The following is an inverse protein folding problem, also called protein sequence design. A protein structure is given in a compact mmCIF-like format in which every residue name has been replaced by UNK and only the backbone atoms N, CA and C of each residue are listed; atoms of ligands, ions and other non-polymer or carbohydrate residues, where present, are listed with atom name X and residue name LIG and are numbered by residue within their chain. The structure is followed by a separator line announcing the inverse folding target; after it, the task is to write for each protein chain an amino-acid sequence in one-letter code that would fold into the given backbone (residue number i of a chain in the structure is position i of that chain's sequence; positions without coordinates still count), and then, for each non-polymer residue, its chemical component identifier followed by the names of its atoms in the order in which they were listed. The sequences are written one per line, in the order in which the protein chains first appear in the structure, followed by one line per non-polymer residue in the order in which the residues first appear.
data_IF_564997017603
#
_entry.id   IF_564997017603
#
_cell.length_a   1.000
_cell.length_b   1.000
_cell.length_c   1.000
_cell.angle_alpha   90.00
_cell.angle_beta   90.00
_cell.angle_gamma   90.00
#
_symmetry.space_group_name_H-M   'P 1'
#
loop_
_entity.id
_entity.type
_entity.pdbx_description
1 polymer ?
#
# COMPACT_ATOMS: atom_id res chain seq x y z
N UNK A 1 -11.10 44.66 -9.50
CA UNK A 1 -10.62 43.17 -10.27
C UNK A 1 -9.31 42.42 -9.83
N UNK A 2 -9.57 41.72 -8.89
CA UNK A 2 -8.74 40.60 -8.08
C UNK A 2 -8.37 39.12 -9.27
N UNK A 3 -7.40 38.89 -9.31
CA UNK A 3 -7.00 37.34 -9.76
C UNK A 3 -6.77 36.69 -8.26
N UNK A 4 -6.98 35.86 -7.71
CA UNK A 4 -6.38 35.62 -6.55
C UNK A 4 -5.51 34.01 -7.55
N UNK A 5 -4.93 33.93 -7.00
CA UNK A 5 -3.85 33.28 -7.70
C UNK A 5 -4.21 31.43 -6.88
N UNK A 6 -4.66 31.19 -7.57
CA UNK A 6 -4.85 29.04 -6.87
C UNK A 6 -3.14 28.37 -6.80
N UNK A 7 -3.21 27.97 -5.89
CA UNK A 7 -2.23 26.75 -5.73
C UNK A 7 -2.78 25.93 -5.21
N UNK A 8 -2.30 24.59 -5.75
CA UNK A 8 -3.07 23.19 -5.89
C UNK A 8 -2.72 22.58 -3.98
N UNK A 9 -3.68 22.58 -3.70
CA UNK A 9 -3.49 21.67 -1.97
C UNK A 9 -3.56 19.92 -1.97
N UNK A 10 -2.73 19.39 -2.06
CA UNK A 10 -2.98 18.00 -1.61
C UNK A 10 -2.68 17.12 -0.65
N UNK A 11 -3.30 15.76 -0.48
CA UNK A 11 -3.34 14.96 0.32
C UNK A 11 -2.24 14.08 0.45
N UNK A 12 -1.86 13.13 1.55
CA UNK A 12 -0.93 12.51 2.08
C UNK A 12 -0.95 11.44 2.67
N UNK A 13 -0.74 10.09 2.05
CA UNK A 13 -1.04 8.83 3.11
C UNK A 13 0.23 8.51 3.32
N UNK A 14 0.20 8.37 4.46
CA UNK A 14 1.58 7.33 5.62
C UNK A 14 1.30 5.79 5.10
N UNK A 15 2.33 5.26 4.17
CA UNK A 15 2.55 4.27 4.13
C UNK A 15 4.03 3.64 4.79
N UNK A 16 4.00 2.32 5.13
CA UNK A 16 5.24 1.17 5.64
C UNK A 16 5.59 0.45 4.95
N UNK A 17 6.67 -0.46 4.59
CA UNK A 17 6.78 -1.33 3.83
C UNK A 17 8.39 -2.13 4.46
N UNK A 18 7.83 -3.51 5.05
CA UNK A 18 8.81 -4.36 5.83
C UNK A 18 9.18 -5.95 5.32
N UNK A 19 10.11 -6.20 5.50
CA UNK A 19 10.50 -7.65 5.03
C UNK A 19 10.40 -8.01 6.10
N UNK A 20 9.49 -9.45 6.57
CA UNK A 20 9.43 -10.31 7.66
C UNK A 20 9.48 -11.70 7.39
N UNK A 21 10.70 -12.19 8.32
CA UNK A 21 10.36 -13.84 8.66
C UNK A 21 9.55 -14.32 8.83
N UNK A 22 8.69 -15.75 7.91
CA UNK A 22 7.90 -16.56 8.15
C UNK A 22 7.76 -16.72 9.97
N UNK A 23 6.55 -16.49 10.49
CA UNK A 23 6.66 -16.47 11.73
C UNK A 23 6.16 -18.59 12.03
N UNK A 24 6.66 -18.92 12.84
CA UNK A 24 6.45 -20.06 13.82
C UNK A 24 4.36 -20.64 13.93
N UNK A 25 3.77 -19.74 14.26
CA UNK A 25 2.59 -19.93 14.15
C UNK A 25 1.32 -18.49 13.34
N UNK A 26 0.40 -18.80 12.71
CA UNK A 26 -0.40 -17.85 11.85
C UNK A 26 -1.09 -17.36 12.93
N UNK A 27 -0.64 -16.23 13.53
CA UNK A 27 -1.66 -15.21 14.42
C UNK A 27 -1.84 -13.97 13.21
N UNK A 28 -3.07 -13.94 12.92
CA UNK A 28 -3.51 -12.73 11.89
C UNK A 28 -3.65 -11.64 13.01
N UNK A 29 -3.02 -10.71 12.75
CA UNK A 29 -3.22 -9.28 13.10
C UNK A 29 -4.32 -9.32 13.13
N UNK A 30 -5.64 -8.32 13.72
CA UNK A 30 -6.79 -8.13 13.52
C UNK A 30 -7.40 -7.00 12.62
N UNK A 31 -5.72 -6.43 11.83
CA UNK A 31 -6.00 -5.19 11.02
C UNK A 31 -5.24 -6.12 9.66
N UNK A 32 -4.93 -7.27 9.72
CA UNK A 32 -4.98 -7.77 8.56
C UNK A 32 -5.47 -8.38 7.39
N UNK A 33 -4.84 -7.72 6.09
CA UNK A 33 -5.85 -8.38 4.85
C UNK A 33 -5.45 -9.22 4.28
N UNK A 34 -6.12 -10.45 3.46
CA UNK A 34 -5.16 -11.36 2.49
C UNK A 34 -5.46 -10.63 1.23
N UNK A 35 -3.75 -10.83 0.97
CA UNK A 35 -3.36 -10.18 -0.03
C UNK A 35 -3.88 -10.70 -1.23
N UNK A 36 -3.88 -10.25 -2.64
CA UNK A 36 -4.55 -10.55 -3.76
C UNK A 36 -3.50 -11.19 -4.79
N UNK A 37 -2.04 -11.68 -3.93
CA UNK A 37 -1.39 -12.21 -4.88
C UNK A 37 -0.14 -12.57 -4.01
N UNK A 38 0.69 -13.76 -4.32
CA UNK A 38 2.30 -13.89 -3.69
C UNK A 38 3.10 -13.14 -4.59
N UNK A 39 4.54 -12.40 -4.61
CA UNK A 39 5.42 -12.02 -5.02
C UNK A 39 6.66 -12.25 -5.65
N UNK A 40 7.04 -12.95 -6.85
CA UNK A 40 6.05 -12.26 -7.73
C UNK A 40 5.32 -12.61 -8.30
N UNK A 41 4.32 -11.70 -8.46
CA UNK A 41 3.10 -12.56 -8.94
C UNK A 41 2.96 -14.07 -10.01
N UNK A 42 2.36 -15.12 -10.06
CA UNK A 42 2.46 -15.93 -10.79
C UNK A 42 3.74 -16.79 -10.58
N UNK A 43 4.53 -16.92 -9.67
CA UNK A 43 5.59 -17.46 -8.87
C UNK A 43 5.19 -18.44 -8.27
N UNK A 44 5.52 -20.09 -8.42
CA UNK A 44 5.10 -20.80 -7.40
C UNK A 44 5.93 -21.86 -6.63
N UNK A 45 6.83 -20.69 -5.84
CA UNK A 45 8.20 -21.57 -5.60
C UNK A 45 7.58 -21.30 -3.53
N UNK A 46 8.89 -22.35 -3.12
CA UNK A 46 8.57 -22.27 -2.03
C UNK A 46 8.67 -21.19 -1.06
N UNK A 47 7.90 -21.06 0.40
CA UNK A 47 7.84 -19.70 0.88
C UNK A 47 8.95 -19.33 1.56
N UNK A 48 9.39 -18.30 1.13
CA UNK A 48 11.19 -17.49 1.82
C UNK A 48 10.50 -16.96 2.90
N UNK A 49 9.77 -15.53 2.72
CA UNK A 49 9.60 -14.83 3.51
C UNK A 49 8.22 -14.15 3.20
N UNK A 50 8.07 -12.59 4.24
CA UNK A 50 7.06 -11.90 3.64
C UNK A 50 7.41 -10.88 3.36
N UNK A 51 6.40 -9.85 2.37
CA UNK A 51 7.09 -8.19 2.52
C UNK A 51 5.59 -7.71 3.05
N UNK A 52 5.92 -6.82 4.83
CA UNK A 52 4.35 -6.25 4.64
C UNK A 52 4.92 -4.76 4.38
N UNK A 53 3.16 -4.80 3.97
CA UNK A 53 2.91 -3.52 3.59
C UNK A 53 1.56 -3.01 4.59
N UNK A 54 1.88 -1.62 4.92
CA UNK A 54 1.12 -1.07 5.86
C UNK A 54 0.67 0.60 5.28
N UNK A 55 -0.95 0.92 5.13
CA UNK A 55 -1.29 1.98 4.71
C UNK A 55 -2.14 2.21 5.50
N UNK A 56 -1.80 3.17 6.61
CA UNK A 56 -2.10 3.66 8.20
C UNK A 56 -3.44 4.48 7.89
N UNK A 57 -2.62 5.46 7.17
CA UNK A 57 -4.28 6.54 7.25
C UNK A 57 -3.97 7.59 5.92
N UNK A 58 -5.05 8.19 5.97
CA UNK A 58 -5.05 9.19 4.50
C UNK A 58 -5.43 10.68 5.68
N UNK A 59 -4.52 11.52 4.81
CA UNK A 59 -5.15 13.35 5.54
C UNK A 59 -5.57 13.53 3.91
N UNK A 60 -6.48 14.45 4.95
CA UNK A 60 -6.90 15.30 3.91
C UNK A 60 -6.70 16.81 4.31
N UNK A 61 -6.14 17.50 3.09
CA UNK A 61 -5.99 19.18 3.17
C UNK A 61 -7.17 19.81 2.45
N UNK A 62 -7.99 19.59 2.24
CA UNK A 62 -9.29 19.83 1.47
C UNK A 62 -10.42 20.23 2.99
N UNK A 63 -11.51 21.09 2.55
CA UNK A 63 -12.41 21.45 3.54
C UNK A 63 -13.57 20.47 3.24
N UNK A 64 -13.53 20.03 2.28
CA UNK A 64 -15.13 18.72 1.99
C UNK A 64 -13.99 17.30 1.78
N UNK A 65 -13.67 16.46 2.48
CA UNK A 65 -13.13 15.39 1.98
C UNK A 65 -13.98 14.45 1.35
N UNK A 66 -13.42 12.94 0.53
CA UNK A 66 -14.10 12.42 0.27
C UNK A 66 -14.45 11.56 1.18
N UNK A 67 -15.54 11.47 1.30
CA UNK A 67 -15.93 10.11 2.42
C UNK A 67 -16.11 8.78 1.86
N UNK A 68 -15.22 7.65 3.08
CA UNK A 68 -15.34 5.69 3.00
C UNK A 68 -14.33 6.10 1.63
N UNK A 69 -12.87 6.24 1.56
CA UNK A 69 -11.73 5.82 -0.02
C UNK A 69 -11.21 4.50 0.71
N UNK A 70 -11.04 4.26 0.15
CA UNK A 70 -9.87 2.55 -0.12
C UNK A 70 -8.52 3.26 -0.96
N UNK A 71 -7.51 2.24 -0.23
CA UNK A 71 -6.34 2.25 -1.54
C UNK A 71 -5.68 1.07 -2.09
N UNK A 72 -6.10 1.17 -3.15
CA UNK A 72 -5.72 0.05 -4.45
C UNK A 72 -4.16 -0.04 -4.14
N UNK A 73 -4.15 -1.54 -4.19
CA UNK A 73 -1.87 -1.95 -4.14
C UNK A 73 -2.26 -3.01 -5.12
N UNK A 74 -1.79 -2.32 -6.69
CA UNK A 74 -1.02 -3.60 -7.70
C UNK A 74 0.10 -3.90 -7.88
N UNK A 75 0.52 -4.76 -7.54
CA UNK A 75 1.97 -5.07 -7.87
C UNK A 75 2.09 -5.46 -9.76
N UNK A 76 3.67 -5.18 -10.23
CA UNK A 76 4.01 -4.90 -11.91
C UNK A 76 3.55 -7.10 -11.82
N UNK A 77 3.11 -6.87 -12.56
CA UNK A 77 2.84 -8.95 -13.33
C UNK A 77 1.40 -9.32 -12.51
N UNK A 78 0.54 -8.36 -11.97
CA UNK A 78 -0.40 -8.93 -11.00
C UNK A 78 -1.65 -8.74 -11.94
N UNK A 79 -2.38 -10.04 -12.37
CA UNK A 79 -3.29 -10.00 -13.14
C UNK A 79 -4.59 -9.99 -12.54
N UNK A 80 -4.98 -9.82 -10.93
CA UNK A 80 -5.98 -9.35 -10.01
C UNK A 80 -6.24 -7.81 -10.22
N UNK A 81 -7.31 -7.62 -9.63
CA UNK A 81 -7.51 -6.06 -9.45
C UNK A 81 -6.85 -5.24 -8.41
N UNK A 82 -5.89 -6.09 -7.65
CA UNK A 82 -5.13 -5.74 -6.45
C UNK A 82 -5.50 -5.43 -5.27
N UNK A 83 -4.47 -5.20 -4.15
CA UNK A 83 -5.56 -6.04 -2.74
C UNK A 83 -5.89 -4.28 -2.18
N UNK A 84 -6.77 -4.25 -1.64
CA UNK A 84 -7.55 -2.96 -1.04
C UNK A 84 -7.26 -2.78 0.30
N UNK A 85 -6.86 -1.81 0.87
CA UNK A 85 -7.12 -1.45 1.86
C UNK A 85 -7.77 -0.13 2.59
N UNK A 86 -8.06 -0.49 3.43
CA UNK A 86 -9.74 0.49 4.46
C UNK A 86 -8.85 1.22 5.00
N UNK A 87 -7.88 2.52 4.97
CA UNK A 87 -6.75 3.28 6.18
C UNK A 87 -8.35 3.97 6.66
N UNK A 88 -7.99 4.34 8.42
CA UNK A 88 -8.44 5.19 8.79
C UNK A 88 -9.26 6.47 8.23
N UNK A 89 -9.64 6.49 8.22
CA UNK A 89 -10.45 8.13 8.08
C UNK A 89 -10.03 9.04 8.91
N UNK A 90 -9.58 10.28 8.75
CA UNK A 90 -9.19 11.32 10.34
C UNK A 90 -10.96 11.83 11.33
N UNK A 91 -12.06 11.38 10.22
CA UNK A 91 -13.33 11.54 11.01
C UNK A 91 -13.93 10.34 11.60
N UNK A 92 -13.33 8.77 11.24
CA UNK A 92 -13.77 7.81 11.87
C UNK A 92 -13.24 7.57 13.00
N UNK A 93 -14.25 7.83 14.22
CA UNK A 93 -14.19 7.59 15.73
C UNK A 93 -13.95 5.85 15.83
N UNK A 94 -14.47 5.28 15.53
CA UNK A 94 -14.66 3.73 15.44
C UNK A 94 -13.98 2.94 15.52
N UNK A 95 -14.36 1.86 16.35
CA UNK A 95 -12.60 0.84 16.58
C UNK A 95 -13.29 -0.15 15.34
N UNK A 96 -13.73 -0.28 14.31
CA UNK A 96 -14.17 -0.71 13.25
C UNK A 96 -13.04 -1.27 12.53
N UNK A 97 -12.87 -2.70 12.08
CA UNK A 97 -11.78 -3.69 11.59
C UNK A 97 -10.67 -2.88 10.90
N UNK A 98 -9.69 -2.06 11.28
CA UNK A 98 -9.04 -0.88 10.57
C UNK A 98 -8.12 -2.05 9.48
N UNK A 99 -8.14 -2.19 8.13
CA UNK A 99 -7.54 -2.96 7.37
C UNK A 99 -6.82 -2.61 6.29
N UNK A 100 -5.53 -2.76 7.35
CA UNK A 100 -4.22 -1.39 7.05
C UNK A 100 -2.92 -2.36 6.55
N UNK A 101 -3.02 -3.66 7.07
CA UNK A 101 -1.44 -4.17 6.90
C UNK A 101 -2.03 -5.53 5.97
N UNK A 102 -1.19 -5.63 5.02
CA UNK A 102 -1.03 -6.93 4.39
C UNK A 102 0.49 -7.57 4.50
N UNK A 103 0.36 -8.63 4.12
CA UNK A 103 1.58 -9.43 3.80
C UNK A 103 1.55 -10.56 3.23
N UNK A 104 2.53 -10.52 1.88
CA UNK A 104 2.61 -10.68 0.61
C UNK A 104 3.79 -11.77 0.83
N UNK A 105 3.41 -12.72 0.76
CA UNK A 105 4.20 -14.20 0.45
C UNK A 105 5.29 -14.05 -0.38
N UNK A 106 6.74 -13.85 -0.05
CA UNK A 106 7.29 -14.24 -1.38
C UNK A 106 8.08 -15.89 -1.72
N UNK A 107 7.69 -15.52 -2.52
CA UNK A 107 8.06 -17.17 -3.22
C UNK A 107 9.56 -17.28 -3.92
N UNK A 108 10.04 -16.25 -4.51
CA UNK A 108 11.29 -16.49 -5.35
C UNK A 108 12.74 -16.06 -4.23
N UNK A 109 13.78 -16.66 -4.81
CA UNK A 109 15.20 -16.53 -4.15
C UNK A 109 15.74 -14.97 -3.86
N UNK A 110 16.27 -14.88 -2.86
CA UNK A 110 16.59 -12.86 -3.04
C UNK A 110 16.87 -12.14 -3.57
N UNK A 111 17.90 -13.13 -4.69
CA UNK A 111 18.44 -12.43 -6.32
C UNK A 111 17.62 -12.08 -6.89
N UNK A 112 16.29 -13.25 -7.11
CA UNK A 112 15.36 -12.68 -8.16
C UNK A 112 14.30 -11.77 -7.69
N UNK A 113 13.87 -11.76 -6.32
CA UNK A 113 13.44 -10.51 -5.59
C UNK A 113 13.64 -9.43 -5.62
N UNK A 114 15.29 -9.08 -5.32
CA UNK A 114 15.47 -7.95 -5.94
C UNK A 114 15.49 -7.73 -7.61
N UNK A 115 15.63 -8.09 -8.40
CA UNK A 115 15.51 -8.35 -9.54
C UNK A 115 14.38 -7.40 -9.52
N UNK A 116 13.11 -8.12 -9.40
CA UNK A 116 12.00 -7.89 -9.92
C UNK A 116 11.67 -6.79 -8.92
N UNK A 117 12.16 -6.30 -7.69
CA UNK A 117 11.73 -5.46 -6.93
C UNK A 117 12.36 -3.87 -8.00
N UNK A 118 13.50 -4.24 -8.57
CA UNK A 118 14.14 -3.33 -9.54
C UNK A 118 13.62 -3.28 -11.02
N UNK A 119 13.37 -3.68 -11.24
CA UNK A 119 12.49 -3.82 -12.80
C UNK A 119 10.99 -3.16 -12.57
N UNK A 120 10.48 -3.43 -11.27
CA UNK A 120 9.09 -2.80 -11.23
C UNK A 120 9.41 -1.20 -10.88
N UNK A 121 10.54 -0.70 -10.07
CA UNK A 121 11.08 0.41 -9.94
C UNK A 121 10.09 1.27 -8.82
N UNK A 122 8.58 1.18 -8.59
CA UNK A 122 7.85 1.83 -8.50
C UNK A 122 6.71 0.94 -8.25
N UNK A 123 5.96 1.74 -7.16
CA UNK A 123 4.82 0.81 -6.38
C UNK A 123 3.54 1.61 -6.62
N UNK A 124 2.83 2.14 -6.84
CA UNK A 124 1.26 2.83 -7.15
C UNK A 124 0.88 2.60 -6.60
N UNK A 125 0.23 3.53 -5.36
CA UNK A 125 -1.15 3.22 -4.54
C UNK A 125 -1.71 4.41 -5.14
N UNK A 126 -3.17 3.86 -5.69
CA UNK A 126 -4.33 4.42 -5.76
C UNK A 126 -5.11 4.52 -5.26
N UNK A 127 -5.66 5.99 -4.77
CA UNK A 127 -6.99 6.15 -3.97
C UNK A 127 -8.18 6.35 -4.27
N UNK A 128 -9.33 5.41 -4.21
CA UNK A 128 -10.58 4.96 -4.94
C UNK A 128 -11.64 5.29 -4.16
N UNK A 129 -12.75 5.84 -4.17
CA UNK A 129 -13.93 6.41 -4.17
C UNK A 129 -14.20 4.70 -3.70
N UNK A 130 -15.14 4.73 -2.43
CA UNK A 130 -15.45 3.31 -2.04
C UNK A 130 -16.88 3.08 -2.67
N UNK A 131 -17.68 4.13 -3.11
CA UNK A 131 -19.09 3.81 -4.01
C UNK A 131 -18.87 3.15 -4.58
N UNK A 132 -18.23 3.61 -5.85
CA UNK A 132 -18.13 3.52 -7.06
C UNK A 132 -16.68 2.88 -7.93
N UNK A 133 -15.58 3.04 -6.93
CA UNK A 133 -14.09 2.40 -7.58
C UNK A 133 -13.68 3.26 -8.34
N UNK A 134 -13.92 4.52 -8.63
CA UNK A 134 -13.42 5.20 -9.13
C UNK A 134 -11.93 6.06 -8.55
N UNK A 135 -11.09 6.24 -9.37
CA UNK A 135 -9.73 6.98 -8.27
C UNK A 135 -9.70 8.12 -8.76
N UNK A 136 -9.35 8.81 -7.42
CA UNK A 136 -9.28 10.50 -7.28
C UNK A 136 -7.98 10.75 -6.78
N UNK A 137 -6.71 9.87 -6.63
CA UNK A 137 -5.63 9.76 -6.99
C UNK A 137 -4.46 9.19 -6.83
N UNK A 138 -3.11 9.34 -7.28
CA UNK A 138 -2.45 8.19 -7.22
C UNK A 138 -1.14 9.01 -6.08
N UNK A 139 -0.28 7.71 -6.01
CA UNK A 139 0.83 7.77 -5.03
C UNK A 139 1.96 6.80 -5.45
N UNK A 140 3.10 7.51 -5.62
CA UNK A 140 4.49 6.69 -6.34
C UNK A 140 5.26 6.46 -5.09
N UNK A 141 5.83 5.16 -4.92
CA UNK A 141 6.53 4.19 -3.51
C UNK A 141 7.49 4.28 -4.52
N UNK A 142 9.13 5.03 -4.79
CA UNK A 142 10.17 5.11 -5.16
C UNK A 142 10.71 3.87 -4.09
N UNK A 143 12.18 3.71 -4.82
CA UNK A 143 13.50 3.08 -4.02
C UNK A 143 13.12 1.68 -3.50
N UNK A 144 11.88 0.65 -3.96
CA UNK A 144 11.93 -0.50 -3.83
C UNK A 144 12.87 -1.45 -3.72
N UNK A 145 14.09 -1.09 -4.79
CA UNK A 145 14.74 -2.22 -4.52
C UNK A 145 16.04 -1.94 -3.42
N UNK A 146 15.47 -1.03 -2.38
CA UNK A 146 16.34 -0.68 -1.21
C UNK A 146 15.74 -1.58 -0.24
N UNK A 147 14.84 -2.31 -0.60
CA UNK A 147 14.11 -2.85 0.70
C UNK A 147 14.70 -4.00 0.86
N UNK A 148 14.92 -3.99 2.25
CA UNK A 148 15.70 -4.70 3.33
C UNK A 148 15.38 -5.68 4.43
N UNK A 149 15.31 -6.48 5.52
CA UNK A 149 14.97 -6.41 6.83
C UNK A 149 15.60 -5.13 7.56
N UNK A 150 16.73 -4.46 7.32
CA UNK A 150 17.12 -3.44 7.56
C UNK A 150 16.83 -1.52 7.40
N UNK A 151 16.16 -2.12 5.82
CA UNK A 151 16.27 -0.88 4.81
C UNK A 151 14.24 -0.98 4.65
N UNK A 152 13.65 0.07 5.22
CA UNK A 152 12.45 -0.05 5.15
C UNK A 152 11.88 1.59 4.64
N UNK A 153 10.80 1.20 3.37
CA UNK A 153 10.46 2.57 3.10
C UNK A 153 8.76 2.89 4.16
N UNK A 154 8.95 4.34 4.78
CA UNK A 154 8.06 4.65 5.43
C UNK A 154 8.33 6.54 5.61
N UNK A 155 6.90 6.86 5.54
CA UNK A 155 6.93 8.12 5.26
C UNK A 155 5.39 8.87 4.83
N UNK A 156 5.05 9.97 4.91
CA UNK A 156 3.90 10.72 4.31
C UNK A 156 4.14 10.53 2.75
N UNK A 157 3.53 10.48 1.95
CA UNK A 157 3.45 10.51 0.38
C UNK A 157 2.18 11.00 -0.19
N UNK A 158 2.36 12.26 -1.14
CA UNK A 158 2.05 13.07 -1.60
C UNK A 158 0.94 12.40 -3.19
N UNK A 159 -0.14 12.72 -2.82
CA UNK A 159 -0.82 12.38 -4.15
C UNK A 159 -1.16 13.38 -4.89
#
# INVERSE_FOLDING_TARGET
MHPAQWSPQRAHPYALAQLEAPPSQPRRGLSDISPSTSLPPLVEGQLRCFLKLTVNRVIWKIAKPPTCVLVRVRWWGETSDGTLFCPRDALQTEPKAVRTTTRYAIRCGPKQFTSYLTDMAVLVLEVITKLDGLPIGRVQINGLAQLSPTHQINGFFTI
#
